data_IF_813250082383
#
_entry.id   IF_813250082383
#
_cell.length_a   1.000
_cell.length_b   1.000
_cell.length_c   1.000
_cell.angle_alpha   90.00
_cell.angle_beta   90.00
_cell.angle_gamma   90.00
#
_symmetry.space_group_name_H-M   'P 1'
#
loop_
_entity.id
_entity.type
_entity.pdbx_description
1 polymer ?
#
# COMPACT_ATOMS: atom_id res chain seq x y z
N UNK A 1 -24.19 -12.59 -43.49
CA UNK A 1 -24.19 -11.97 -42.16
C UNK A 1 -22.53 -11.18 -42.85
N UNK A 2 -22.06 -10.08 -42.31
CA UNK A 2 -20.94 -9.47 -42.70
C UNK A 2 -19.61 -9.78 -41.33
N UNK A 3 -18.60 -10.70 -41.86
CA UNK A 3 -17.59 -10.90 -40.72
C UNK A 3 -16.95 -9.46 -40.17
N UNK A 4 -17.26 -9.20 -39.10
CA UNK A 4 -16.87 -8.53 -38.55
C UNK A 4 -14.93 -8.29 -38.73
N UNK A 5 -14.70 -6.77 -39.13
CA UNK A 5 -13.28 -6.31 -39.18
C UNK A 5 -12.65 -6.86 -38.26
N UNK A 6 -11.30 -7.25 -38.37
CA UNK A 6 -10.63 -7.48 -37.07
C UNK A 6 -10.43 -6.04 -35.79
N UNK A 7 -10.58 -4.96 -36.38
CA UNK A 7 -10.52 -3.79 -35.52
C UNK A 7 -11.80 -3.67 -34.52
N UNK A 8 -12.74 -3.67 -35.37
CA UNK A 8 -14.31 -3.76 -34.26
C UNK A 8 -14.23 -5.12 -33.30
N UNK A 9 -14.13 -6.22 -33.80
CA UNK A 9 -13.72 -7.29 -32.87
C UNK A 9 -12.85 -7.30 -31.89
N UNK A 10 -11.60 -6.68 -31.70
CA UNK A 10 -11.18 -5.88 -30.74
C UNK A 10 -11.85 -4.71 -29.85
N UNK A 11 -12.29 -3.93 -30.54
CA UNK A 11 -13.07 -2.83 -29.61
C UNK A 11 -13.58 -3.62 -28.65
N UNK A 12 -15.13 -4.59 -29.64
CA UNK A 12 -15.80 -4.86 -28.84
C UNK A 12 -15.29 -6.18 -27.32
N UNK A 13 -13.81 -6.89 -27.89
CA UNK A 13 -13.50 -7.72 -26.73
C UNK A 13 -12.90 -7.09 -25.77
N UNK A 14 -12.42 -5.82 -25.91
CA UNK A 14 -11.64 -4.86 -25.02
C UNK A 14 -12.61 -4.00 -24.41
N UNK A 15 -13.48 -3.84 -24.62
CA UNK A 15 -14.82 -3.30 -24.12
C UNK A 15 -15.59 -4.57 -22.87
N UNK A 16 -15.76 -5.68 -23.26
CA UNK A 16 -16.12 -7.17 -22.96
C UNK A 16 -15.11 -7.30 -21.90
N UNK A 17 -13.67 -7.32 -21.81
CA UNK A 17 -12.70 -7.87 -21.09
C UNK A 17 -13.01 -6.58 -20.00
N UNK A 18 -13.24 -5.36 -20.46
CA UNK A 18 -13.27 -4.53 -18.96
C UNK A 18 -14.14 -4.60 -17.91
N UNK A 19 -15.45 -4.96 -19.05
CA UNK A 19 -16.13 -5.74 -17.61
C UNK A 19 -16.12 -6.33 -17.07
N UNK A 20 -15.71 -7.85 -17.65
CA UNK A 20 -14.82 -9.06 -17.01
C UNK A 20 -13.86 -8.47 -15.34
N UNK A 21 -12.92 -7.38 -15.77
CA UNK A 21 -11.78 -6.78 -14.79
C UNK A 21 -12.90 -6.17 -13.66
N UNK A 22 -14.06 -4.98 -14.26
CA UNK A 22 -14.97 -4.36 -13.01
C UNK A 22 -15.45 -5.69 -12.26
N UNK A 23 -16.23 -6.85 -12.73
CA UNK A 23 -16.90 -7.97 -12.18
C UNK A 23 -15.48 -8.56 -11.09
N UNK A 24 -14.35 -8.59 -11.25
CA UNK A 24 -13.44 -9.29 -10.57
C UNK A 24 -12.74 -8.23 -10.03
N UNK A 25 -12.72 -6.96 -10.14
CA UNK A 25 -12.66 -6.29 -9.04
C UNK A 25 -13.58 -5.79 -8.02
N UNK A 26 -14.77 -6.27 -7.84
CA UNK A 26 -16.04 -6.02 -7.00
C UNK A 26 -15.98 -7.18 -6.11
N UNK A 27 -15.64 -8.41 -7.28
CA UNK A 27 -15.07 -9.83 -6.41
C UNK A 27 -14.04 -9.52 -5.36
N UNK A 28 -13.32 -8.87 -5.55
CA UNK A 28 -11.94 -8.37 -4.62
C UNK A 28 -12.02 -7.38 -3.68
N UNK A 29 -13.85 -6.75 -3.58
CA UNK A 29 -13.78 -6.14 -2.52
C UNK A 29 -13.63 -6.23 -1.05
N UNK A 30 -13.17 -5.11 -0.17
CA UNK A 30 -13.12 -5.66 1.19
C UNK A 30 -14.19 -6.66 2.33
N UNK A 31 -15.42 -5.86 1.45
CA UNK A 31 -16.38 -6.36 2.20
C UNK A 31 -16.89 -8.24 1.84
N UNK A 32 -16.24 -8.67 0.81
CA UNK A 32 -16.60 -9.79 0.11
C UNK A 32 -15.90 -10.50 1.31
N UNK A 33 -16.44 -11.96 2.02
CA UNK A 33 -15.81 -12.95 2.24
C UNK A 33 -15.15 -13.92 1.74
N UNK A 34 -14.23 -15.31 1.83
CA UNK A 34 -13.79 -15.55 1.49
C UNK A 34 -15.15 -16.44 0.95
N UNK A 35 -14.77 -17.31 -0.40
CA UNK A 35 -15.56 -18.14 -0.35
C UNK A 35 -15.22 -19.45 -0.26
N UNK A 36 -16.27 -19.95 0.22
CA UNK A 36 -15.71 -21.37 1.02
C UNK A 36 -16.01 -22.56 0.38
N UNK A 37 -16.72 -21.78 -0.94
CA UNK A 37 -16.79 -22.72 -2.26
C UNK A 37 -15.86 -23.44 -3.07
N UNK A 38 -14.72 -22.71 -2.80
CA UNK A 38 -13.80 -22.32 -3.96
C UNK A 38 -12.00 -23.17 -3.09
N UNK A 39 -11.68 -24.29 -3.12
CA UNK A 39 -11.42 -24.66 -2.50
C UNK A 39 -9.77 -23.90 -2.39
N UNK A 40 -8.83 -23.92 -1.44
CA UNK A 40 -7.83 -23.16 -1.62
C UNK A 40 -6.50 -24.10 -2.77
N UNK A 41 -5.68 -24.11 -3.33
CA UNK A 41 -4.42 -24.08 -4.07
C UNK A 41 -3.59 -24.57 -2.92
N UNK A 42 -3.15 -25.91 -2.91
CA UNK A 42 -1.91 -26.40 -1.94
C UNK A 42 -1.04 -25.45 -1.64
N UNK A 43 -0.51 -24.50 -2.71
CA UNK A 43 0.28 -23.49 -2.25
C UNK A 43 -0.02 -22.11 -2.65
N UNK A 44 -1.23 -21.14 -2.43
CA UNK A 44 -1.65 -19.92 -2.81
C UNK A 44 -1.00 -19.01 -2.99
N UNK A 45 0.35 -18.80 -2.17
CA UNK A 45 1.35 -17.62 -2.40
C UNK A 45 1.87 -17.63 -3.77
N UNK A 46 2.08 -19.51 -4.05
CA UNK A 46 3.00 -19.85 -4.96
C UNK A 46 1.90 -19.33 -6.91
N UNK A 47 0.53 -19.69 -5.85
CA UNK A 47 -0.47 -19.43 -7.44
C UNK A 47 -0.32 -18.12 -7.35
N UNK A 48 -0.67 -17.26 -6.51
CA UNK A 48 -0.29 -15.69 -6.88
C UNK A 48 1.12 -15.49 -7.48
N UNK A 49 1.91 -16.19 -7.11
CA UNK A 49 3.17 -15.56 -7.98
C UNK A 49 3.19 -15.99 -9.13
N UNK A 50 2.78 -16.93 -9.54
CA UNK A 50 2.89 -17.70 -10.51
C UNK A 50 1.67 -17.12 -11.70
N UNK A 51 1.11 -16.40 -11.16
CA UNK A 51 -0.21 -15.83 -12.06
C UNK A 51 0.37 -14.21 -12.57
N UNK A 52 1.16 -13.67 -11.23
CA UNK A 52 1.65 -12.16 -11.32
C UNK A 52 2.87 -12.18 -12.41
N UNK A 53 3.67 -13.49 -12.47
CA UNK A 53 4.82 -13.75 -13.21
C UNK A 53 4.36 -14.10 -14.78
N UNK A 54 3.59 -14.35 -14.62
CA UNK A 54 3.05 -14.35 -16.26
C UNK A 54 2.67 -13.63 -16.94
N UNK A 55 1.15 -12.80 -15.81
CA UNK A 55 0.78 -11.39 -16.29
C UNK A 55 1.84 -10.39 -17.04
N UNK A 56 3.13 -10.39 -16.44
CA UNK A 56 4.21 -9.37 -16.23
C UNK A 56 4.87 -9.66 -17.50
N UNK A 57 4.74 -11.15 -17.73
CA UNK A 57 5.16 -11.53 -19.56
C UNK A 57 4.58 -11.20 -20.32
N UNK A 58 3.27 -11.18 -20.43
CA UNK A 58 2.13 -11.21 -21.47
C UNK A 58 1.83 -9.97 -21.67
N UNK A 59 2.40 -8.87 -20.41
CA UNK A 59 2.19 -7.33 -20.73
C UNK A 59 3.35 -7.11 -21.47
N UNK A 60 4.28 -7.48 -21.12
CA UNK A 60 5.68 -7.03 -21.94
C UNK A 60 5.13 -7.76 -23.40
N UNK A 61 4.54 -8.89 -23.83
CA UNK A 61 4.72 -9.26 -25.20
C UNK A 61 3.46 -8.27 -26.22
N UNK A 62 2.59 -7.80 -25.09
CA UNK A 62 1.40 -7.12 -25.55
C UNK A 62 2.05 -5.54 -25.81
N UNK A 63 3.09 -5.16 -25.16
CA UNK A 63 3.58 -3.83 -25.06
C UNK A 63 4.21 -4.07 -26.37
N UNK A 64 4.78 -4.82 -26.91
CA UNK A 64 5.70 -5.05 -27.90
C UNK A 64 4.83 -4.98 -29.39
N UNK A 65 3.38 -5.83 -29.15
CA UNK A 65 2.84 -5.85 -30.15
C UNK A 65 2.19 -4.89 -30.68
N UNK A 66 2.15 -3.42 -29.46
CA UNK A 66 1.16 -2.51 -29.54
C UNK A 66 2.11 -1.54 -30.32
N UNK A 67 3.11 -1.49 -29.84
CA UNK A 67 4.69 -0.23 -30.18
C UNK A 67 5.40 -0.65 -31.30
N UNK A 68 5.07 -1.92 -32.34
CA UNK A 68 5.84 -2.15 -33.11
C UNK A 68 4.94 -2.71 -34.11
N UNK A 69 5.15 -1.79 -35.45
CA UNK A 69 4.47 -2.07 -36.43
C UNK A 69 4.92 -3.80 -37.12
N UNK A 70 3.87 -4.15 -38.14
CA UNK A 70 2.32 -3.92 -38.01
C UNK A 70 1.15 -4.26 -37.14
N UNK A 71 0.57 -3.11 -36.57
CA UNK A 71 -0.66 -3.77 -35.84
C UNK A 71 -1.04 -4.29 -35.82
N UNK A 72 -1.19 -5.37 -35.34
CA UNK A 72 -1.99 -6.75 -35.69
C UNK A 72 -3.40 -7.08 -34.69
N UNK A 73 -4.54 -7.26 -34.59
CA UNK A 73 -5.67 -7.00 -34.22
C UNK A 73 -5.98 -8.82 -33.16
N UNK A 74 -5.50 -9.65 -34.38
CA UNK A 74 -5.85 -11.03 -33.73
C UNK A 74 -4.83 -11.37 -33.02
N UNK A 75 -3.51 -10.85 -33.62
CA UNK A 75 -2.72 -11.16 -32.38
C UNK A 75 -3.18 -10.87 -30.56
N UNK A 76 -3.56 -9.41 -30.82
CA UNK A 76 -3.52 -8.54 -29.33
C UNK A 76 -4.46 -9.42 -28.98
N UNK A 77 -5.83 -9.48 -29.71
CA UNK A 77 -7.15 -10.64 -29.10
C UNK A 77 -6.59 -11.88 -28.58
N UNK A 78 -5.71 -12.56 -28.98
CA UNK A 78 -5.19 -13.74 -28.56
C UNK A 78 -4.62 -13.07 -27.01
N UNK A 79 -3.56 -12.17 -27.01
CA UNK A 79 -2.77 -12.30 -26.03
C UNK A 79 -3.85 -11.41 -24.46
N UNK A 80 -5.40 -10.88 -25.07
CA UNK A 80 -5.93 -10.43 -24.28
C UNK A 80 -6.59 -11.53 -23.82
N UNK A 81 -7.21 -12.49 -24.64
CA UNK A 81 -7.90 -13.86 -24.37
C UNK A 81 -6.84 -14.64 -22.83
N UNK A 82 -5.37 -15.08 -23.52
CA UNK A 82 -5.00 -15.54 -22.60
C UNK A 82 -4.76 -15.50 -21.50
N UNK A 83 -4.56 -13.79 -21.06
CA UNK A 83 -4.44 -12.96 -19.45
C UNK A 83 -5.72 -13.52 -18.87
N UNK A 84 -6.98 -13.21 -19.53
CA UNK A 84 -8.26 -12.94 -18.73
C UNK A 84 -8.60 -14.72 -18.60
N UNK A 85 -8.31 -15.72 -19.34
CA UNK A 85 -8.34 -17.39 -19.39
C UNK A 85 -7.75 -17.72 -18.55
N UNK A 86 -6.29 -17.27 -18.25
CA UNK A 86 -5.46 -17.74 -17.58
C UNK A 86 -5.09 -16.89 -15.89
N UNK A 87 -3.82 -16.08 -15.96
CA UNK A 87 -3.90 -15.75 -15.07
C UNK A 87 -4.58 -14.54 -14.16
N UNK A 88 -5.13 -13.39 -15.12
CA UNK A 88 -6.47 -12.93 -14.34
C UNK A 88 -7.49 -13.82 -13.02
N UNK A 89 -7.99 -14.84 -13.74
CA UNK A 89 -9.18 -16.37 -13.49
C UNK A 89 -8.05 -16.93 -12.40
N UNK A 90 -7.01 -17.45 -12.66
CA UNK A 90 -6.20 -18.23 -11.43
C UNK A 90 -6.15 -16.81 -10.18
N UNK A 91 -5.56 -15.73 -10.46
CA UNK A 91 -5.14 -14.76 -9.79
C UNK A 91 -6.08 -14.10 -8.72
N UNK A 92 -7.73 -13.89 -9.18
CA UNK A 92 -8.85 -14.00 -8.60
C UNK A 92 -9.07 -15.46 -7.62
N UNK A 93 -9.43 -16.29 -8.48
CA UNK A 93 -9.42 -17.44 -7.62
C UNK A 93 -8.50 -17.54 -6.61
N UNK A 94 -7.11 -17.75 -6.60
CA UNK A 94 -6.32 -17.60 -5.59
C UNK A 94 -6.44 -16.95 -4.32
N UNK A 95 -7.23 -15.37 -4.64
CA UNK A 95 -7.15 -14.33 -4.12
C UNK A 95 -8.63 -14.37 -3.26
N UNK A 96 -9.70 -15.10 -3.61
CA UNK A 96 -11.05 -15.43 -2.82
C UNK A 96 -10.87 -16.83 -2.46
N UNK A 97 -10.20 -17.47 -2.57
CA UNK A 97 -10.36 -19.07 -1.84
C UNK A 97 -10.26 -18.69 -0.56
N UNK A 98 -10.67 -19.75 0.61
CA UNK A 98 -10.73 -20.28 1.41
C UNK A 98 -9.73 -19.72 2.26
N UNK A 99 -9.81 -19.11 3.37
CA UNK A 99 -8.49 -18.55 4.25
C UNK A 99 -7.69 -19.49 4.64
N UNK A 100 -6.22 -19.77 4.17
CA UNK A 100 -5.78 -20.49 4.26
C UNK A 100 -4.42 -19.32 4.40
N UNK A 101 -4.75 -18.44 4.11
CA UNK A 101 -3.17 -17.36 4.70
C UNK A 101 -2.75 -16.52 5.97
N UNK A 102 -4.64 -16.45 6.84
CA UNK A 102 -4.32 -15.81 7.57
C UNK A 102 -5.32 -14.54 7.02
N UNK A 103 -6.12 -13.82 8.34
CA UNK A 103 -6.87 -12.86 7.99
C UNK A 103 -5.87 -11.53 7.15
N UNK A 104 -5.47 -11.05 7.87
CA UNK A 104 -4.20 -9.56 7.51
C UNK A 104 -3.66 -10.39 5.79
N UNK A 105 -2.91 -11.67 5.70
CA UNK A 105 -2.39 -11.89 4.37
C UNK A 105 -3.52 -11.71 2.96
N UNK A 106 -4.93 -12.47 3.59
CA UNK A 106 -5.94 -12.71 2.62
C UNK A 106 -6.26 -11.14 2.02
N UNK A 107 -6.37 -9.98 3.27
CA UNK A 107 -6.92 -8.84 2.69
C UNK A 107 -5.72 -8.15 1.84
N UNK A 108 -4.63 -8.33 1.73
CA UNK A 108 -3.71 -7.23 1.48
C UNK A 108 -3.54 -8.26 -0.03
N UNK A 109 -3.50 -9.66 -0.01
CA UNK A 109 -3.37 -10.11 -1.36
C UNK A 109 -4.93 -9.93 -1.94
N UNK A 110 -5.50 -9.53 -1.50
CA UNK A 110 -7.02 -8.94 -2.46
C UNK A 110 -6.77 -7.49 -2.57
N UNK A 111 -6.16 -6.81 -2.03
CA UNK A 111 -6.07 -5.25 -2.74
C UNK A 111 -5.04 -5.38 -3.61
N UNK A 112 -3.67 -6.13 -3.64
CA UNK A 112 -2.84 -6.08 -4.87
C UNK A 112 -3.03 -6.64 -5.61
N UNK A 113 -4.42 -7.41 -5.50
CA UNK A 113 -4.69 -8.47 -7.01
C UNK A 113 -5.49 -7.27 -7.54
N UNK A 114 -6.15 -6.43 -6.75
CA UNK A 114 -7.23 -5.68 -7.29
C UNK A 114 -6.81 -4.65 -7.71
N UNK A 115 -5.65 -3.82 -7.19
CA UNK A 115 -4.59 -2.89 -7.81
C UNK A 115 -4.39 -3.31 -9.31
N UNK A 116 -3.63 -4.82 -9.36
CA UNK A 116 -3.21 -5.49 -10.53
C UNK A 116 -4.01 -5.60 -11.83
N UNK A 117 -5.10 -5.62 -11.61
CA UNK A 117 -6.29 -6.30 -12.20
C UNK A 117 -6.60 -4.86 -12.81
N UNK A 118 -6.89 -3.73 -11.93
CA UNK A 118 -7.00 -2.33 -12.41
C UNK A 118 -6.10 -1.85 -13.58
N UNK A 119 -4.69 -2.13 -12.88
CA UNK A 119 -3.58 -1.73 -13.73
C UNK A 119 -3.79 -2.42 -15.15
N UNK A 120 -4.06 -3.64 -15.30
CA UNK A 120 -4.71 -4.31 -16.32
C UNK A 120 -5.43 -3.33 -17.66
N UNK A 121 -6.61 -3.14 -16.80
CA UNK A 121 -7.47 -2.99 -17.26
C UNK A 121 -7.72 -1.34 -17.77
N UNK A 122 -6.63 -0.30 -17.50
CA UNK A 122 -5.67 0.49 -18.19
C UNK A 122 -4.84 0.03 -19.45
N UNK A 123 -4.42 -1.08 -19.53
CA UNK A 123 -4.08 -1.42 -20.84
C UNK A 123 -4.76 -1.48 -21.80
N UNK A 124 -6.00 -2.71 -20.96
CA UNK A 124 -6.89 -3.42 -22.54
C UNK A 124 -7.53 -1.36 -22.64
N UNK A 125 -8.10 -0.73 -21.90
CA UNK A 125 -8.52 0.57 -21.87
C UNK A 125 -7.33 1.31 -23.32
N UNK A 126 -6.42 1.31 -23.23
CA UNK A 126 -5.58 1.85 -24.62
C UNK A 126 -5.71 0.96 -25.37
N UNK A 127 -5.36 -0.24 -25.61
CA UNK A 127 -5.75 -1.28 -26.69
C UNK A 127 -7.19 -0.63 -27.56
N UNK A 128 -7.85 -0.81 -26.68
CA UNK A 128 -9.10 -0.28 -27.38
C UNK A 128 -9.16 1.12 -27.94
N UNK A 129 -8.69 2.11 -27.60
CA UNK A 129 -8.33 4.01 -28.29
C UNK A 129 -7.49 3.64 -29.08
N UNK A 130 -6.55 2.51 -29.34
CA UNK A 130 -5.37 2.35 -30.44
C UNK A 130 -6.22 1.72 -31.94
N UNK A 131 -7.55 0.67 -31.54
CA UNK A 131 -8.02 -0.05 -32.14
C UNK A 131 -9.45 0.91 -32.80
N UNK A 132 -10.09 1.76 -32.14
CA UNK A 132 -11.28 2.80 -32.33
C UNK A 132 -10.50 3.62 -33.34
N UNK A 133 -9.17 4.12 -33.13
CA UNK A 133 -8.54 5.16 -33.81
C UNK A 133 -7.98 4.30 -35.09
N UNK A 134 -7.44 3.53 -35.14
CA UNK A 134 -6.86 2.84 -36.50
C UNK A 134 -8.33 2.30 -37.38
N UNK A 135 -9.50 2.10 -36.64
CA UNK A 135 -10.54 1.85 -37.65
C UNK A 135 -11.12 2.99 -37.92
N UNK A 136 -10.85 4.22 -37.21
CA UNK A 136 -11.73 5.92 -37.96
C UNK A 136 -11.16 6.17 -39.25
N UNK A 137 -9.43 6.01 -39.08
CA UNK A 137 -8.49 6.04 -40.33
C UNK A 137 -9.04 5.41 -41.34
N UNK A 138 -9.39 3.84 -41.27
CA UNK A 138 -10.03 2.87 -42.44
C UNK A 138 -11.06 3.19 -42.99
N UNK A 139 -11.94 4.04 -42.42
CA UNK A 139 -12.90 4.42 -42.96
C UNK A 139 -13.22 6.24 -43.15
N UNK A 140 -12.39 6.95 -42.55
CA UNK A 140 -12.61 8.13 -43.05
C UNK A 140 -11.44 8.41 -44.51
N UNK A 141 -10.74 7.13 -44.35
CA UNK A 141 -9.97 7.49 -46.28
C UNK A 141 -10.72 7.24 -47.40
N UNK A 142 -11.79 7.96 -47.61
CA UNK A 142 -12.25 7.90 -49.03
C UNK A 142 -11.21 7.97 -50.46
N UNK A 143 -10.37 7.73 -51.21
CA UNK A 143 -10.08 8.36 -52.16
C UNK A 143 -8.94 7.18 -52.64
N UNK A 144 -9.38 6.43 -53.27
CA UNK A 144 -8.96 5.61 -54.74
C UNK A 144 -8.33 4.41 -54.11
N UNK A 145 -8.70 3.48 -54.99
CA UNK A 145 -7.93 2.04 -54.22
C UNK A 145 -6.58 1.85 -54.51
N UNK A 146 -6.36 0.58 -53.54
CA UNK A 146 -4.79 -0.18 -54.26
C UNK A 146 -3.61 0.04 -53.31
N UNK A 147 -3.40 1.18 -52.48
CA UNK A 147 -2.72 1.34 -51.64
C UNK A 147 -3.01 0.91 -50.47
N UNK A 148 -2.61 -0.35 -49.77
CA UNK A 148 -3.14 -0.58 -48.39
C UNK A 148 -2.59 0.74 -47.43
N UNK A 149 -3.14 1.69 -47.11
CA UNK A 149 -2.53 2.38 -45.67
C UNK A 149 -1.47 1.65 -45.30
N UNK A 150 -0.03 1.63 -45.68
CA UNK A 150 0.78 1.34 -44.54
C UNK A 150 0.71 1.95 -43.07
N UNK A 151 0.40 1.12 -42.65
CA UNK A 151 0.46 1.11 -40.83
C UNK A 151 1.60 2.02 -40.54
N UNK A 152 1.47 3.26 -40.43
CA UNK A 152 2.31 4.11 -39.84
C UNK A 152 2.54 4.03 -38.43
N UNK A 153 2.55 2.88 -37.90
CA UNK A 153 2.50 2.38 -36.47
C UNK A 153 1.75 3.49 -35.58
N UNK A 154 2.43 3.39 -34.48
CA UNK A 154 1.69 4.27 -33.15
C UNK A 154 2.74 5.62 -32.79
N UNK A 155 1.72 6.69 -32.76
CA UNK A 155 2.10 8.34 -32.66
C UNK A 155 3.29 7.78 -31.25
N UNK A 156 4.31 8.92 -31.21
CA UNK A 156 4.90 9.22 -30.24
C UNK A 156 4.25 9.13 -29.02
N UNK A 157 3.20 9.91 -28.54
CA UNK A 157 2.77 9.84 -27.52
C UNK A 157 1.93 8.25 -27.42
N UNK A 158 1.44 7.90 -27.90
CA UNK A 158 0.59 5.81 -28.30
C UNK A 158 2.02 5.55 -27.29
N UNK A 159 3.01 5.46 -27.95
CA UNK A 159 3.83 4.68 -27.40
C UNK A 159 4.67 4.71 -26.01
N UNK A 160 4.33 6.23 -25.38
CA UNK A 160 4.76 6.79 -24.42
C UNK A 160 3.50 5.91 -23.29
N UNK A 161 2.65 6.32 -23.78
CA UNK A 161 1.38 5.58 -22.93
C UNK A 161 1.12 4.36 -23.14
N UNK A 162 1.96 3.84 -23.53
CA UNK A 162 2.02 1.94 -23.60
C UNK A 162 2.53 1.81 -22.72
N UNK A 163 4.22 2.34 -22.73
CA UNK A 163 4.94 2.20 -21.89
C UNK A 163 5.15 2.62 -20.53
N UNK A 164 4.19 3.79 -20.53
CA UNK A 164 3.80 4.06 -18.74
C UNK A 164 2.93 3.31 -18.16
N UNK A 165 1.87 2.59 -19.00
CA UNK A 165 0.96 1.74 -18.85
C UNK A 165 1.34 0.28 -18.82
N UNK A 166 2.19 -0.13 -19.55
CA UNK A 166 3.12 -0.96 -19.22
C UNK A 166 3.99 -1.31 -18.03
N UNK A 167 4.75 -0.14 -17.34
CA UNK A 167 5.82 0.04 -16.13
C UNK A 167 4.67 -0.20 -15.18
N UNK A 168 3.47 0.38 -15.27
CA UNK A 168 2.49 0.43 -14.04
C UNK A 168 1.90 -0.85 -13.73
N UNK A 169 1.91 -2.10 -14.54
CA UNK A 169 1.60 -3.06 -14.66
C UNK A 169 2.72 -3.57 -13.91
N UNK A 170 3.98 -3.66 -14.54
CA UNK A 170 5.26 -4.20 -13.80
C UNK A 170 5.58 -4.09 -12.57
N UNK A 171 5.28 -2.54 -11.79
CA UNK A 171 5.48 -2.41 -10.70
C UNK A 171 4.24 -3.33 -9.54
N UNK A 172 3.02 -3.20 -9.89
CA UNK A 172 1.98 -3.89 -9.60
C UNK A 172 2.11 -5.65 -9.30
N UNK A 173 3.03 -5.86 -10.37
CA UNK A 173 3.14 -7.37 -10.51
C UNK A 173 4.24 -7.87 -9.52
N UNK A 174 5.39 -7.25 -9.80
CA UNK A 174 6.92 -7.52 -8.87
C UNK A 174 6.38 -7.03 -7.29
N UNK A 175 5.33 -5.66 -7.45
CA UNK A 175 4.81 -5.69 -5.96
C UNK A 175 4.03 -7.32 -5.29
N UNK A 176 3.19 -7.89 -6.03
CA UNK A 176 2.62 -8.82 -5.42
C UNK A 176 3.48 -10.11 -5.48
N UNK A 177 4.75 -10.00 -6.42
CA UNK A 177 5.97 -11.51 -6.47
C UNK A 177 6.44 -10.97 -4.53
N UNK A 178 6.82 -9.70 -4.87
CA UNK A 178 7.87 -9.28 -3.16
C UNK A 178 6.97 -9.61 -2.28
N UNK A 179 5.43 -9.40 -1.63
CA UNK A 179 4.58 -9.69 -1.43
C UNK A 179 4.13 -11.36 -1.26
N UNK A 180 4.61 -12.36 -1.55
CA UNK A 180 4.54 -13.63 -1.88
C UNK A 180 5.97 -14.33 -1.69
N UNK A 181 7.20 -13.66 -2.04
CA UNK A 181 8.17 -13.87 -1.33
C UNK A 181 8.39 -13.70 0.18
N UNK A 182 7.60 -12.43 0.61
CA UNK A 182 8.22 -11.75 2.26
C UNK A 182 7.10 -12.42 3.02
N UNK A 183 5.86 -13.03 2.53
CA UNK A 183 5.04 -14.19 2.94
C UNK A 183 4.45 -13.12 4.12
N UNK A 184 3.82 -13.59 5.66
CA UNK A 184 3.27 -12.69 6.36
C UNK A 184 4.31 -12.13 7.53
N UNK A 185 5.54 -12.28 7.44
CA UNK A 185 6.56 -11.92 8.39
C UNK A 185 7.09 -10.27 6.98
N UNK A 186 7.07 -10.91 6.23
CA UNK A 186 7.70 -9.47 5.35
C UNK A 186 6.67 -8.44 5.13
N UNK A 187 5.50 -9.41 5.50
CA UNK A 187 3.97 -7.98 5.06
C UNK A 187 4.02 -7.03 6.27
N UNK A 188 4.26 -7.32 7.28
CA UNK A 188 4.26 -6.86 8.62
C UNK A 188 5.14 -6.07 9.27
N UNK A 189 6.27 -6.59 8.95
CA UNK A 189 7.92 -6.17 8.97
C UNK A 189 7.98 -4.82 8.27
N UNK A 190 7.13 -4.89 6.32
CA UNK A 190 6.78 -3.77 5.57
C UNK A 190 5.54 -2.48 6.57
N UNK A 191 4.64 -3.22 7.24
CA UNK A 191 3.86 -2.56 7.55
C UNK A 191 4.59 -1.46 8.90
N UNK A 192 5.10 -2.55 9.70
CA UNK A 192 5.36 -1.94 10.94
C UNK A 192 6.49 -0.34 10.48
N UNK A 193 7.20 -0.87 9.50
CA UNK A 193 8.11 0.27 9.00
C UNK A 193 7.36 1.48 8.32
N UNK A 194 5.71 1.25 8.03
CA UNK A 194 5.59 2.52 7.80
C UNK A 194 4.96 2.98 8.83
N UNK A 195 3.97 2.31 9.58
CA UNK A 195 3.50 2.77 10.66
C UNK A 195 4.38 3.90 12.08
N UNK A 196 5.52 3.53 11.51
CA UNK A 196 6.92 4.02 12.38
C UNK A 196 7.13 5.04 11.68
N UNK A 197 7.03 5.30 10.64
CA UNK A 197 7.54 6.54 9.68
C UNK A 197 6.32 7.63 9.87
N UNK A 198 5.24 7.05 9.83
CA UNK A 198 3.86 7.69 10.00
C UNK A 198 3.90 8.48 11.34
N UNK A 199 4.50 7.64 12.44
CA UNK A 199 4.27 8.04 13.71
C UNK A 199 5.56 9.15 13.99
N UNK A 200 5.99 8.81 13.48
CA UNK A 200 7.72 9.89 13.46
C UNK A 200 7.44 11.40 12.51
N UNK A 201 7.07 11.33 11.28
CA UNK A 201 6.28 12.49 10.64
C UNK A 201 5.55 12.98 12.18
N UNK A 202 4.55 12.86 12.10
CA UNK A 202 3.53 13.40 13.13
C UNK A 202 3.95 13.94 14.22
N UNK A 203 5.33 13.19 15.34
CA UNK A 203 6.24 13.47 16.04
C UNK A 203 6.86 14.92 15.60
N UNK A 204 7.49 14.61 14.68
CA UNK A 204 8.20 15.81 13.70
C UNK A 204 7.36 17.10 13.87
N UNK A 205 6.53 17.00 13.34
CA UNK A 205 4.87 17.83 12.93
C UNK A 205 4.87 18.49 14.38
N UNK A 206 4.41 17.42 15.36
CA UNK A 206 4.09 18.40 16.70
C UNK A 206 5.17 19.07 17.68
N UNK A 207 6.80 18.47 17.37
CA UNK A 207 7.63 19.40 17.35
C UNK A 207 7.31 20.80 17.22
N UNK A 208 7.39 21.13 15.72
CA UNK A 208 7.74 22.43 14.71
C UNK A 208 6.41 23.19 15.21
N UNK A 209 5.26 22.34 15.29
CA UNK A 209 4.07 23.30 16.33
C UNK A 209 4.19 23.78 17.42
N UNK A 210 5.07 23.22 18.32
CA UNK A 210 5.20 23.15 19.45
C UNK A 210 6.52 24.84 19.89
N UNK A 211 7.23 24.51 18.58
CA UNK A 211 8.50 25.51 19.16
C UNK A 211 8.28 26.97 18.55
N UNK A 212 8.14 27.70 19.77
CA UNK A 212 8.20 29.52 19.78
C UNK A 212 8.42 29.82 18.37
N UNK A 213 7.52 30.91 17.55
CA UNK A 213 8.23 31.03 16.47
C UNK A 213 8.72 32.36 17.39
N UNK A 214 10.34 33.01 17.31
CA UNK A 214 11.08 33.52 17.48
C UNK A 214 11.15 34.64 17.09
N UNK A 215 10.54 35.51 17.15
CA UNK A 215 9.86 37.04 17.15
C UNK A 215 11.76 38.11 17.40
N UNK A 216 12.31 37.20 16.90
CA UNK A 216 13.80 38.11 16.34
C UNK A 216 13.59 39.22 15.37
N UNK A 217 12.50 39.92 15.82
CA UNK A 217 12.30 41.39 14.94
C UNK A 217 12.36 41.87 16.39
N UNK A 218 14.09 42.01 16.41
CA UNK A 218 14.50 43.04 17.44
C UNK A 218 15.57 43.99 16.85
N UNK A 219 16.12 43.89 16.08
CA UNK A 219 17.11 44.47 15.13
C UNK A 219 16.71 45.26 13.75
N UNK A 220 15.63 45.99 13.75
CA UNK A 220 15.48 47.22 12.91
C UNK A 220 15.26 48.02 13.33
N UNK A 221 16.09 49.13 13.93
CA UNK A 221 15.97 50.39 13.78
C UNK A 221 15.84 51.34 12.52
N UNK A 222 14.76 51.88 13.03
CA UNK A 222 14.51 53.18 12.24
C UNK A 222 14.68 52.62 10.63
N UNK A 223 13.40 52.65 9.97
CA UNK A 223 13.28 53.10 8.40
C UNK A 223 11.14 53.03 8.65
N UNK A 224 11.11 53.94 8.35
CA UNK A 224 10.00 54.70 8.29
C UNK A 224 9.55 54.41 6.57
N UNK A 225 8.53 53.43 6.45
CA UNK A 225 7.88 53.99 5.18
C UNK A 225 6.82 52.21 5.29
N UNK A 226 5.33 52.50 5.09
CA UNK A 226 4.41 51.51 5.26
C UNK A 226 4.35 50.18 3.92
N UNK A 227 4.49 49.28 4.22
CA UNK A 227 3.31 48.38 3.48
C UNK A 227 3.20 46.86 4.71
N UNK A 228 1.75 46.87 4.43
CA UNK A 228 1.11 46.15 5.49
C UNK A 228 1.27 44.43 4.94
N UNK A 229 2.48 43.96 5.41
CA UNK A 229 2.68 42.62 5.20
C UNK A 229 1.66 41.92 6.08
N UNK A 230 -0.02 41.62 5.33
CA UNK A 230 -0.71 40.68 5.48
C UNK A 230 -0.91 39.21 5.31
N UNK A 231 0.33 38.76 5.13
CA UNK A 231 0.49 37.75 5.04
C UNK A 231 0.89 36.51 6.29
N UNK A 232 1.26 37.10 7.63
CA UNK A 232 1.76 36.65 8.50
C UNK A 232 0.57 36.29 9.30
N UNK A 233 -0.46 37.03 9.13
CA UNK A 233 -1.76 37.20 10.18
C UNK A 233 -2.21 35.54 10.28
N UNK A 234 -2.48 34.81 9.25
CA UNK A 234 -3.03 33.27 8.87
C UNK A 234 -2.23 32.15 9.59
N UNK A 235 -0.86 32.67 9.61
CA UNK A 235 0.46 31.21 10.01
C UNK A 235 0.68 31.09 11.72
N UNK A 236 0.15 32.22 12.64
CA UNK A 236 0.57 32.28 13.80
C UNK A 236 -0.49 32.20 15.03
N UNK A 237 -2.04 32.58 14.78
CA UNK A 237 -3.03 32.06 15.17
C UNK A 237 -2.99 30.61 16.03
N UNK A 238 -2.70 29.92 15.40
CA UNK A 238 -2.51 28.43 16.52
C UNK A 238 -1.50 27.62 17.11
N UNK A 239 -0.33 28.67 16.90
CA UNK A 239 0.74 28.06 17.49
C UNK A 239 0.37 28.11 19.20
N UNK A 240 1.49 27.40 20.17
CA UNK A 240 1.65 27.92 21.51
C UNK A 240 2.08 29.07 21.81
N UNK A 241 1.17 29.60 22.51
CA UNK A 241 1.51 31.11 23.00
C UNK A 241 2.82 30.82 24.28
N UNK A 242 3.21 32.16 24.11
CA UNK A 242 4.58 32.15 25.03
C UNK A 242 3.87 31.95 27.02
N UNK A 243 2.59 31.99 26.56
CA UNK A 243 2.14 32.07 28.04
C UNK A 243 1.50 30.45 28.72
N UNK A 244 1.52 29.46 27.89
CA UNK A 244 1.01 28.35 28.78
C UNK A 244 2.34 27.39 28.70
N UNK A 245 2.68 27.67 29.87
CA UNK A 245 4.07 26.60 30.38
C UNK A 245 4.13 25.37 30.43
N UNK A 246 2.00 24.91 31.07
CA UNK A 246 1.97 23.79 31.46
C UNK A 246 2.14 22.89 30.49
N UNK A 247 0.91 23.88 29.16
CA UNK A 247 0.83 22.61 28.17
C UNK A 247 2.02 22.56 27.15
N UNK A 248 3.25 23.38 27.20
CA UNK A 248 4.41 23.47 26.68
C UNK A 248 4.89 22.15 27.47
N UNK A 249 5.69 21.89 27.99
CA UNK A 249 6.06 20.79 29.08
C UNK A 249 5.40 19.42 29.06
N UNK A 250 3.67 19.47 28.63
CA UNK A 250 2.88 18.34 28.34
C UNK A 250 2.80 17.55 27.00
N UNK A 251 3.70 18.82 25.90
CA UNK A 251 3.76 18.28 24.74
C UNK A 251 5.28 17.98 24.27
N UNK A 252 6.26 18.97 25.21
CA UNK A 252 7.51 17.99 25.47
C UNK A 252 7.64 17.24 25.58
N UNK A 253 6.89 16.30 26.40
CA UNK A 253 6.37 14.77 27.56
C UNK A 253 6.25 14.20 26.67
N UNK A 254 5.03 14.48 25.87
CA UNK A 254 4.23 13.75 24.55
C UNK A 254 5.12 13.23 23.55
N UNK A 255 5.83 14.15 22.91
CA UNK A 255 6.61 14.40 21.80
C UNK A 255 7.88 13.42 22.44
N UNK A 256 7.98 13.14 23.60
CA UNK A 256 9.55 12.47 24.01
C UNK A 256 8.83 10.60 24.31
N UNK A 257 8.09 10.96 24.90
CA UNK A 257 6.95 9.60 24.89
C UNK A 257 6.51 8.75 23.33
N UNK A 258 6.01 9.21 22.59
CA UNK A 258 6.34 9.28 21.08
C UNK A 258 7.22 8.81 20.26
N UNK A 259 8.13 9.50 20.51
CA UNK A 259 9.73 8.97 20.38
C UNK A 259 9.91 7.63 20.53
N UNK A 260 10.01 7.63 22.10
CA UNK A 260 10.24 6.57 23.19
C UNK A 260 9.29 4.98 22.67
N UNK A 261 8.26 5.31 22.11
CA UNK A 261 6.90 4.03 20.97
C UNK A 261 7.65 4.16 19.37
N UNK A 262 8.37 5.00 18.79
CA UNK A 262 9.03 5.03 17.72
C UNK A 262 10.23 4.02 17.68
N UNK A 263 11.20 3.94 18.69
CA UNK A 263 12.00 3.12 18.91
C UNK A 263 11.88 1.52 19.69
N UNK A 264 10.73 1.38 20.00
CA UNK A 264 9.55 0.17 20.17
C UNK A 264 9.67 -0.42 19.04
N UNK A 265 8.97 0.44 17.96
CA UNK A 265 8.80 -0.26 17.05
C UNK A 265 10.33 -0.83 15.79
N UNK A 266 11.23 -0.44 16.21
CA UNK A 266 12.81 -1.01 15.44
C UNK A 266 13.26 -2.09 16.40
N UNK A 267 12.57 -2.04 17.54
CA UNK A 267 13.23 -3.36 18.35
C UNK A 267 12.43 -4.78 17.73
N UNK A 268 10.85 -4.26 17.68
CA UNK A 268 10.11 -5.27 17.34
C UNK A 268 10.38 -5.92 15.86
N UNK A 269 10.73 -4.74 15.11
CA UNK A 269 10.88 -5.42 13.35
C UNK A 269 12.44 -5.83 13.76
N UNK A 270 13.63 -5.50 14.32
CA UNK A 270 14.90 -6.37 14.28
C UNK A 270 14.88 -7.72 15.30
N UNK A 271 13.69 -7.62 16.44
CA UNK A 271 14.15 -8.77 17.10
C UNK A 271 12.75 -9.98 17.14
N UNK A 272 11.48 -9.34 17.07
CA UNK A 272 10.28 -10.13 16.74
C UNK A 272 9.72 -10.30 15.21
N UNK A 273 10.01 -9.59 14.38
CA UNK A 273 9.27 -9.66 13.34
C UNK A 273 10.12 -9.88 11.92
N UNK A 274 11.63 -9.94 11.72
CA UNK A 274 12.50 -10.51 10.76
C UNK A 274 12.76 -11.90 11.65
N UNK A 275 12.85 -12.34 12.59
CA UNK A 275 13.09 -13.19 13.53
C UNK A 275 11.46 -14.49 13.50
N UNK A 276 10.35 -14.10 12.75
CA UNK A 276 9.48 -15.05 12.66
C UNK A 276 9.60 -16.10 12.17
N UNK A 277 9.20 -17.10 12.63
CA UNK A 277 9.26 -18.56 11.69
C UNK A 277 8.54 -18.46 10.73
N UNK A 278 9.61 -18.80 9.92
CA UNK A 278 8.71 -19.07 8.13
C UNK A 278 8.52 -20.93 8.43
N UNK A 279 6.89 -20.84 7.29
CA UNK A 279 6.95 -22.32 7.14
C UNK A 279 7.40 -23.21 7.04
N UNK A 280 8.83 -22.88 6.21
CA UNK A 280 9.82 -23.81 6.12
C UNK A 280 10.46 -24.22 7.49
N UNK A 281 10.89 -23.33 8.01
CA UNK A 281 11.34 -23.21 9.87
C UNK A 281 10.69 -24.19 11.02
N UNK A 282 9.22 -24.10 10.54
CA UNK A 282 7.96 -24.38 11.49
C UNK A 282 7.73 -25.88 11.11
N UNK A 283 7.49 -26.25 9.72
CA UNK A 283 7.51 -27.57 9.40
C UNK A 283 8.67 -28.69 9.85
N UNK A 284 9.83 -28.06 10.53
CA UNK A 284 11.31 -29.34 11.27
C UNK A 284 10.97 -29.49 12.56
N UNK A 285 9.79 -28.60 13.38
CA UNK A 285 9.86 -28.66 14.36
C UNK A 285 8.58 -28.98 15.33
N UNK A 286 7.33 -28.97 15.22
CA UNK A 286 6.39 -29.16 16.17
C UNK A 286 4.69 -29.73 14.96
N UNK A 287 3.56 -30.70 15.46
CA UNK A 287 2.46 -30.85 14.94
C UNK A 287 2.04 -29.47 14.80
N UNK A 288 1.44 -28.78 14.10
CA UNK A 288 0.45 -27.75 13.66
C UNK A 288 -0.04 -26.67 14.34
N UNK A 289 -0.02 -26.75 15.88
CA UNK A 289 -0.76 -26.49 16.49
C UNK A 289 0.39 -24.77 16.86
N UNK A 290 1.07 -24.93 17.34
CA UNK A 290 2.37 -23.62 17.40
C UNK A 290 2.18 -23.11 16.22
N UNK A 291 2.21 -23.13 15.03
CA UNK A 291 2.24 -22.31 14.17
C UNK A 291 1.02 -21.22 14.15
N UNK A 292 -0.34 -21.91 14.21
CA UNK A 292 -1.40 -20.69 14.25
C UNK A 292 -1.66 -20.16 15.44
N UNK A 293 -0.81 -20.38 16.71
CA UNK A 293 -0.93 -19.32 17.55
C UNK A 293 -0.19 -18.24 17.66
N UNK A 294 1.18 -18.48 16.59
CA UNK A 294 2.04 -17.50 16.36
C UNK A 294 1.61 -16.23 14.89
N UNK A 295 0.48 -16.86 14.31
CA UNK A 295 0.33 -16.06 13.50
C UNK A 295 -0.98 -15.29 13.64
N UNK A 296 -2.00 -15.67 14.70
CA UNK A 296 -2.74 -14.67 15.71
C UNK A 296 -2.13 -13.83 16.09
N UNK A 297 -1.35 -14.17 16.92
CA UNK A 297 -0.41 -13.03 17.67
C UNK A 297 0.15 -12.18 16.84
N UNK A 298 0.74 -12.17 15.80
CA UNK A 298 1.23 -11.15 14.72
C UNK A 298 0.08 -10.64 14.25
N UNK A 299 -1.19 -11.11 14.12
CA UNK A 299 -2.29 -10.37 14.16
C UNK A 299 -2.75 -9.04 14.31
N UNK A 300 -2.84 -10.02 15.28
CA UNK A 300 -3.09 -8.72 17.00
C UNK A 300 -2.05 -7.75 17.31
N UNK A 301 -0.69 -8.39 16.68
CA UNK A 301 0.23 -7.12 17.39
C UNK A 301 0.21 -5.86 16.30
N UNK A 302 -0.37 -6.10 14.89
CA UNK A 302 -0.49 -5.51 14.07
C UNK A 302 -2.01 -4.48 14.19
N UNK A 303 -2.86 -4.62 15.06
CA UNK A 303 -3.67 -4.24 15.41
C UNK A 303 -3.63 -3.41 16.33
N UNK A 304 -2.79 -3.30 17.20
CA UNK A 304 -2.49 -2.64 18.60
C UNK A 304 -1.11 -1.23 17.42
N UNK A 305 -0.17 -1.76 17.13
CA UNK A 305 0.40 -1.01 16.20
C UNK A 305 -0.24 -0.20 15.66
N UNK A 306 -1.09 -0.46 14.60
CA UNK A 306 -1.72 0.28 13.54
C UNK A 306 -2.47 1.64 14.24
N UNK A 307 -3.23 0.75 15.50
CA UNK A 307 -4.15 2.01 16.67
C UNK A 307 -2.81 3.43 16.87
N UNK A 308 -2.19 2.93 17.08
CA UNK A 308 -0.69 3.74 18.09
C UNK A 308 -0.54 5.23 17.21
N UNK A 309 -0.21 5.49 15.90
CA UNK A 309 -0.31 6.49 15.14
C UNK A 309 -2.19 7.21 14.72
N UNK A 310 -2.79 6.15 14.95
CA UNK A 310 -4.68 7.03 15.06
C UNK A 310 -4.49 7.93 16.04
N UNK A 311 -4.14 7.09 17.23
CA UNK A 311 -4.36 7.94 18.90
C UNK A 311 -3.65 9.15 18.52
N UNK A 312 -2.18 8.93 17.91
CA UNK A 312 -1.18 10.18 17.83
C UNK A 312 -1.89 11.93 17.01
N UNK A 313 -2.86 11.01 16.06
CA UNK A 313 -3.26 12.24 15.14
C UNK A 313 -4.75 12.66 15.96
N UNK A 314 -5.11 12.12 17.08
CA UNK A 314 -6.14 12.61 18.34
C UNK A 314 -5.40 13.39 19.06
N UNK A 315 -4.15 12.76 19.88
CA UNK A 315 -3.14 13.77 20.16
C UNK A 315 -2.87 15.05 19.99
N UNK A 316 -2.41 15.19 18.52
CA UNK A 316 -2.41 16.16 18.12
C UNK A 316 -3.41 17.47 18.10
N UNK A 317 -4.65 16.68 17.53
CA UNK A 317 -5.83 17.39 17.45
C UNK A 317 -6.33 17.79 18.87
N UNK A 318 -5.94 17.11 20.41
CA UNK A 318 -5.98 17.80 21.53
C UNK A 318 -5.51 18.61 22.27
N UNK A 319 -3.27 18.88 21.52
CA UNK A 319 -2.98 19.45 21.31
C UNK A 319 -3.27 20.87 20.75
N UNK A 320 -3.78 21.01 19.61
CA UNK A 320 -4.26 21.97 18.87
C UNK A 320 -5.72 22.63 19.32
N UNK A 321 -5.96 22.28 19.97
CA UNK A 321 -7.54 22.85 21.02
C UNK A 321 -7.36 23.08 21.92
N UNK A 322 -5.43 22.97 22.55
CA UNK A 322 -5.20 23.43 23.60
C UNK A 322 -5.84 22.85 25.17
N UNK A 323 -6.52 21.52 24.88
CA UNK A 323 -7.01 20.44 26.30
C UNK A 323 -5.52 19.70 26.29
N UNK A 324 -5.25 19.87 27.64
CA UNK A 324 -3.52 19.52 28.24
C UNK A 324 -4.51 18.11 29.05
N UNK A 325 -5.56 17.81 29.20
CA UNK A 325 -6.37 16.80 30.29
C UNK A 325 -6.77 15.82 29.38
N UNK A 326 -7.25 16.04 27.68
CA UNK A 326 -7.57 15.57 26.77
C UNK A 326 -6.22 14.45 26.37
N UNK A 327 -5.42 15.57 26.33
CA UNK A 327 -3.72 15.30 25.33
C UNK A 327 -2.91 14.20 26.40
N UNK A 328 -3.17 14.62 27.84
CA UNK A 328 -3.09 13.36 28.62
C UNK A 328 -3.41 11.85 28.68
N UNK A 329 -4.85 12.23 28.82
CA UNK A 329 -5.57 11.15 28.80
C UNK A 329 -5.12 10.32 27.40
N UNK A 330 -5.52 10.87 25.86
CA UNK A 330 -5.02 10.15 24.63
C UNK A 330 -3.41 9.71 24.52
N UNK A 331 -2.41 10.49 25.40
CA UNK A 331 -0.71 9.92 25.53
C UNK A 331 -0.94 8.90 26.46
N UNK A 332 -1.52 8.70 27.60
CA UNK A 332 -1.46 7.30 28.47
C UNK A 332 -2.28 6.16 27.48
N UNK A 333 -3.25 6.61 26.47
CA UNK A 333 -3.87 5.36 25.58
C UNK A 333 -2.70 5.22 24.77
N UNK A 334 -1.81 5.89 24.22
CA UNK A 334 -1.18 5.82 23.51
C UNK A 334 0.34 4.40 23.85
N UNK A 335 0.59 5.00 24.91
CA UNK A 335 1.57 4.24 25.85
C UNK A 335 0.82 2.76 26.28
N UNK A 336 -0.43 3.27 26.79
CA UNK A 336 -0.97 1.65 27.11
C UNK A 336 -0.95 0.56 26.08
N UNK A 337 -1.39 1.20 24.59
CA UNK A 337 -1.31 0.16 23.59
C UNK A 337 0.68 -0.09 23.19
N UNK A 338 1.59 0.79 22.94
CA UNK A 338 2.83 0.39 22.84
C UNK A 338 3.34 -0.41 24.08
N UNK A 339 2.84 -0.81 25.47
CA UNK A 339 3.14 -1.53 26.37
C UNK A 339 2.48 -3.02 26.06
N UNK A 340 1.20 -2.80 25.83
CA UNK A 340 0.18 -3.97 25.28
C UNK A 340 0.76 -4.79 24.03
N UNK A 341 1.47 -4.32 22.81
CA UNK A 341 2.38 -4.52 22.03
C UNK A 341 3.54 -5.38 22.58
N UNK A 342 4.43 -4.32 23.12
CA UNK A 342 5.57 -4.94 23.85
C UNK A 342 4.89 -6.60 24.46
N UNK A 343 4.30 -6.52 25.05
CA UNK A 343 3.99 -7.42 26.26
C UNK A 343 3.60 -8.83 25.41
N UNK A 344 2.51 -8.61 24.78
CA UNK A 344 2.07 -9.76 23.45
C UNK A 344 3.65 -10.45 22.69
N UNK A 345 4.28 -9.99 22.87
CA UNK A 345 5.75 -10.54 21.94
C UNK A 345 6.93 -10.21 23.31
N UNK A 346 6.70 -10.60 24.21
CA UNK A 346 7.66 -10.46 25.73
C UNK A 346 8.25 -11.62 24.92
N UNK A 347 8.24 -12.61 25.06
CA UNK A 347 8.79 -14.09 25.11
C UNK A 347 9.27 -13.87 23.12
N UNK A 348 10.35 -14.82 22.74
CA UNK A 348 10.37 -14.97 21.54
C UNK A 348 9.16 -16.29 20.98
N UNK A 349 9.53 -16.78 19.49
CA UNK A 349 8.55 -17.48 18.75
C UNK A 349 8.77 -18.86 19.04
N UNK A 350 9.93 -19.02 20.35
CA UNK A 350 9.74 -20.27 20.94
C UNK A 350 9.29 -20.52 22.33
N UNK A 351 8.71 -19.38 22.86
CA UNK A 351 8.08 -19.27 24.05
C UNK A 351 9.07 -19.06 25.55
N UNK A 352 10.82 -18.89 25.06
CA UNK A 352 11.52 -18.42 25.68
C UNK A 352 11.96 -17.30 25.90
N UNK A 353 12.66 -16.44 27.08
CA UNK A 353 13.27 -15.34 27.06
C UNK A 353 14.31 -15.06 26.60
N UNK A 354 14.49 -13.86 25.62
CA UNK A 354 15.61 -13.53 25.08
C UNK A 354 16.16 -12.07 25.34
N UNK A 355 17.29 -11.36 25.14
CA UNK A 355 17.63 -9.98 24.94
C UNK A 355 16.40 -8.79 24.80
N UNK A 356 15.95 -9.49 23.69
CA UNK A 356 14.30 -8.44 23.60
C UNK A 356 13.82 -8.53 24.78
N UNK A 357 13.30 -9.37 25.97
CA UNK A 357 12.38 -9.86 26.42
C UNK A 357 13.26 -8.91 28.02
N UNK A 358 14.50 -8.60 28.17
CA UNK A 358 14.76 -8.04 29.16
C UNK A 358 15.16 -6.66 28.79
N UNK A 359 14.92 -6.27 27.26
CA UNK A 359 15.13 -4.95 26.67
C UNK A 359 13.77 -4.28 26.83
N UNK A 360 12.37 -5.31 26.62
CA UNK A 360 11.52 -4.57 26.62
C UNK A 360 10.74 -4.33 28.50
N UNK A 361 11.43 -5.16 29.37
CA UNK A 361 11.14 -4.50 30.67
C UNK A 361 11.50 -3.05 31.00
N UNK A 362 13.13 -2.89 30.43
CA UNK A 362 13.77 -1.97 31.01
C UNK A 362 13.18 -0.56 30.06
N UNK A 363 12.34 -1.07 28.90
CA UNK A 363 11.67 0.09 27.87
C UNK A 363 10.38 0.36 28.75
N UNK A 364 9.70 -0.26 29.32
CA UNK A 364 8.56 -0.02 29.83
C UNK A 364 9.03 0.30 30.90
N UNK A 365 9.48 0.11 31.78
CA UNK A 365 10.30 1.20 33.17
C UNK A 365 10.96 2.33 32.50
N UNK A 366 11.53 2.66 31.67
CA UNK A 366 11.65 3.57 30.98
C UNK A 366 10.45 4.66 30.57
N UNK A 367 9.66 4.30 29.77
CA UNK A 367 8.84 4.62 29.56
C UNK A 367 7.77 5.49 30.80
N UNK A 368 7.61 4.70 31.77
CA UNK A 368 7.07 5.27 32.86
C UNK A 368 7.93 6.39 33.46
N UNK A 369 8.75 6.01 33.86
CA UNK A 369 9.78 6.88 34.31
C UNK A 369 10.25 8.47 33.41
N UNK A 370 9.41 8.23 32.02
CA UNK A 370 9.40 9.76 31.30
C UNK A 370 8.61 10.71 31.66
N UNK A 371 7.89 10.37 33.11
CA UNK A 371 7.06 11.48 33.43
C UNK A 371 7.82 13.33 33.48
#
# INVERSE_FOLDING_TARGET
>A
MAKPTSLAALNDLAKTTKTLLAHFQSSLAPTNASDPSIPPPPKPLDAVKACATLLKSHTTSLSLLLITPPFTPSAIMTKIGDVSSGPLTGLVGAAVAENSLGALMQVEVRAQARQLIGSWGEVVGLVGRMAERRQTAQTNGSGSAKEKAKDEGPSKAEKDDVLAATGVVWESCDALVKLCDGGIAGLVVKKAEELRSTLLDAVEELKEWGEDVDDDENEAEDSNDGFEDEDDIFGAANKLGKGDKELKEALDKSVKKIKMVGVLYQALIKRRLKTFPTPAAAAAKTNGEASQNSTATLEELVKLLRSIPEQVDDLAGAFYNLDGDEAKATLGKCCGQAKSAAGLVKQNWAGADDEFTAWSMKWVDALDKAE
#
